data_IF_717759242536
#
_entry.id   IF_717759242536
#
_cell.length_a   1.000
_cell.length_b   1.000
_cell.length_c   1.000
_cell.angle_alpha   90.00
_cell.angle_beta   90.00
_cell.angle_gamma   90.00
#
_symmetry.space_group_name_H-M   'P 1'
#
loop_
_entity.id
_entity.type
_entity.pdbx_description
1 polymer ?
#
# COMPACT_ATOMS: atom_id res chain seq x y z
N UNK A 1 5.92 4.28 -11.17
CA UNK A 1 6.27 3.67 -9.75
C UNK A 1 6.79 2.24 -9.96
N UNK A 2 6.66 1.42 -10.83
CA UNK A 2 6.93 -0.16 -11.06
C UNK A 2 8.18 -0.05 -10.71
N UNK A 3 9.07 0.89 -11.40
CA UNK A 3 10.49 0.69 -11.47
C UNK A 3 10.87 1.19 -9.96
N UNK A 4 9.78 1.84 -9.11
CA UNK A 4 11.04 2.44 -7.45
C UNK A 4 10.38 1.69 -6.86
N UNK A 5 9.74 0.66 -7.01
CA UNK A 5 9.15 -0.70 -6.55
C UNK A 5 10.20 -1.94 -6.62
N UNK A 6 10.63 -1.69 -7.34
CA UNK A 6 12.17 -2.55 -8.09
C UNK A 6 11.48 -3.86 -8.64
N UNK A 7 10.08 -3.52 -9.40
CA UNK A 7 9.33 -4.88 -10.00
C UNK A 7 9.69 -4.68 -11.60
N UNK A 8 10.52 -3.43 -12.05
CA UNK A 8 10.80 -3.09 -13.30
C UNK A 8 12.42 -2.40 -13.28
N UNK A 9 13.31 -2.73 -14.42
CA UNK A 9 14.52 -2.11 -14.37
C UNK A 9 14.24 -0.81 -14.99
N UNK A 10 15.02 0.17 -14.57
CA UNK A 10 15.15 1.44 -14.96
C UNK A 10 16.30 0.79 -16.35
N UNK A 11 15.40 1.69 -17.39
CA UNK A 11 16.20 2.24 -18.72
C UNK A 11 17.67 2.90 -18.63
N UNK A 12 17.90 3.60 -17.49
CA UNK A 12 19.12 3.73 -17.07
C UNK A 12 19.38 4.84 -15.70
N UNK A 13 20.18 5.59 -15.65
CA UNK A 13 20.35 5.37 -14.18
C UNK A 13 20.58 4.51 -12.86
N UNK A 14 20.24 4.53 -11.91
CA UNK A 14 20.20 4.30 -10.47
C UNK A 14 18.79 4.71 -9.68
N UNK A 15 18.17 3.42 -9.02
CA UNK A 15 17.75 3.71 -7.79
C UNK A 15 18.24 3.88 -6.40
N UNK A 16 18.14 4.30 -5.61
CA UNK A 16 18.71 4.23 -4.32
C UNK A 16 17.55 4.45 -3.19
N UNK A 17 17.35 3.07 -2.57
CA UNK A 17 16.74 3.52 -1.08
C UNK A 17 17.98 3.19 0.27
N UNK A 18 17.36 3.83 1.18
CA UNK A 18 18.77 3.49 2.06
C UNK A 18 19.90 4.42 2.05
N UNK A 19 20.55 4.71 0.81
CA UNK A 19 21.83 4.31 0.54
C UNK A 19 22.57 3.53 0.09
N UNK A 20 21.51 2.40 -0.31
CA UNK A 20 21.77 1.25 -0.75
C UNK A 20 21.16 1.40 -2.01
N UNK A 21 21.42 0.37 -3.78
CA UNK A 21 20.82 0.64 -4.75
C UNK A 21 20.33 -0.38 -4.54
N UNK A 22 18.89 -0.37 -5.60
CA UNK A 22 17.64 -1.45 -5.16
C UNK A 22 18.37 -3.05 -5.67
N UNK A 23 18.83 -3.06 -6.72
CA UNK A 23 19.71 -4.37 -7.12
C UNK A 23 21.07 -4.85 -6.06
N UNK A 24 20.79 -4.61 -5.00
CA UNK A 24 21.72 -4.71 -3.69
C UNK A 24 20.55 -5.48 -2.58
N UNK A 25 19.33 -5.37 -2.86
CA UNK A 25 18.28 -5.39 -1.65
C UNK A 25 18.07 -7.42 -1.91
N UNK A 26 17.61 -7.99 -0.80
CA UNK A 26 17.11 -9.20 -1.08
C UNK A 26 15.51 -9.15 -1.70
N UNK A 27 14.39 -9.56 -2.04
CA UNK A 27 12.95 -9.48 -2.46
C UNK A 27 12.51 -9.46 -0.67
N UNK A 28 13.00 -10.15 0.01
CA UNK A 28 12.38 -10.17 1.60
C UNK A 28 12.87 -8.67 2.37
N UNK A 29 13.98 -7.96 1.93
CA UNK A 29 14.66 -7.47 2.68
C UNK A 29 14.13 -5.87 1.86
N UNK A 30 13.84 -6.07 0.73
CA UNK A 30 13.13 -4.59 -0.02
C UNK A 30 12.01 -5.00 0.52
N UNK A 31 10.68 -5.90 0.87
CA UNK A 31 9.24 -5.99 1.12
C UNK A 31 9.27 -5.39 2.58
N UNK A 32 10.10 -5.09 3.58
CA UNK A 32 10.23 -4.24 4.78
C UNK A 32 10.59 -2.67 4.44
N UNK A 33 10.94 -2.69 3.46
CA UNK A 33 11.25 -0.85 3.44
C UNK A 33 10.39 -0.92 2.37
N UNK A 34 9.95 -0.68 1.77
CA UNK A 34 8.51 -0.81 0.65
C UNK A 34 7.33 -1.40 0.89
N UNK A 35 6.21 -1.19 0.91
CA UNK A 35 5.08 -1.42 0.18
C UNK A 35 4.30 -0.76 -1.18
N UNK A 36 3.85 -1.31 -1.86
CA UNK A 36 3.75 -1.02 -3.38
C UNK A 36 2.09 -1.30 -3.81
N UNK A 37 0.79 -0.78 -3.80
CA UNK A 37 -0.31 -0.76 -4.46
C UNK A 37 -0.28 -0.67 -6.14
N UNK A 38 -0.46 -1.30 -7.05
CA UNK A 38 -0.74 -1.28 -8.19
C UNK A 38 -2.18 -1.01 -8.39
N UNK A 39 -1.76 0.04 -9.34
CA UNK A 39 -3.38 0.64 -10.04
C UNK A 39 -4.29 -0.21 -10.23
N UNK A 40 -4.25 -1.59 -10.80
CA UNK A 40 -4.68 -2.69 -10.59
C UNK A 40 -4.26 -4.26 -9.97
N UNK A 41 -5.29 -4.46 -9.53
CA UNK A 41 -5.05 -6.14 -8.59
C UNK A 41 -6.52 -7.12 -9.20
N UNK A 42 -6.04 -8.27 -9.88
CA UNK A 42 -6.71 -9.28 -10.07
C UNK A 42 -6.30 -10.20 -8.42
N UNK A 43 -7.87 -10.46 -7.77
CA UNK A 43 -8.18 -11.49 -7.28
C UNK A 43 -8.45 -12.81 -7.45
N UNK A 44 -6.86 -13.42 -7.74
CA UNK A 44 -7.39 -15.03 -8.43
C UNK A 44 -7.93 -15.99 -7.47
N UNK A 45 -7.63 -15.70 -5.98
CA UNK A 45 -8.18 -17.19 -5.26
C UNK A 45 -9.18 -16.18 -3.70
N UNK A 46 -10.06 -17.47 -3.81
CA UNK A 46 -10.94 -16.62 -2.80
C UNK A 46 -10.50 -16.71 -1.23
N UNK A 47 -10.18 -16.04 -1.22
CA UNK A 47 -9.29 -15.03 -0.01
C UNK A 47 -10.05 -14.75 1.01
N UNK A 48 -10.32 -14.60 2.45
CA UNK A 48 -11.37 -13.65 2.82
C UNK A 48 -10.53 -12.19 2.94
N UNK A 49 -11.46 -11.31 3.18
CA UNK A 49 -10.94 -10.31 3.55
C UNK A 49 -9.46 -9.95 4.29
N UNK A 50 -9.43 -10.33 5.55
CA UNK A 50 -8.26 -10.81 6.72
C UNK A 50 -7.32 -11.37 6.43
N UNK A 51 -7.62 -12.89 5.73
CA UNK A 51 -6.56 -13.23 4.82
C UNK A 51 -6.00 -12.54 4.32
N UNK A 52 -6.59 -12.13 3.25
CA UNK A 52 -5.80 -10.83 2.71
C UNK A 52 -4.71 -9.57 3.16
N UNK A 53 -5.28 -9.27 4.15
CA UNK A 53 -5.00 -8.12 4.77
C UNK A 53 -3.25 -9.13 5.65
N UNK A 54 -3.70 -9.79 6.05
CA UNK A 54 -3.12 -11.08 7.37
C UNK A 54 -1.77 -11.10 6.60
N UNK A 55 -2.13 -11.77 4.81
CA UNK A 55 -1.14 -12.33 4.15
C UNK A 55 0.46 -11.15 3.80
N UNK A 56 -0.12 -9.70 4.04
CA UNK A 56 0.73 -8.65 4.23
C UNK A 56 2.14 -8.43 4.95
N UNK A 57 1.21 -9.38 6.11
CA UNK A 57 2.47 -9.38 7.49
C UNK A 57 3.71 -10.64 6.75
N UNK A 58 3.41 -11.34 5.46
CA UNK A 58 4.59 -12.43 5.28
C UNK A 58 6.32 -12.23 5.67
N UNK A 59 6.17 -10.87 5.12
CA UNK A 59 7.90 -10.14 5.56
C UNK A 59 8.41 -10.15 6.61
N UNK A 60 7.25 -10.00 7.85
CA UNK A 60 7.48 -9.97 9.09
C UNK A 60 7.66 -11.61 9.97
N UNK A 61 7.43 -12.65 9.29
CA UNK A 61 7.30 -13.59 9.83
C UNK A 61 8.76 -14.38 9.96
N UNK A 62 9.29 -14.66 11.08
CA UNK A 62 10.09 -15.52 11.01
C UNK A 62 9.72 -16.77 10.64
N UNK A 63 11.46 -17.69 10.22
CA UNK A 63 11.27 -18.81 9.46
C UNK A 63 10.60 -20.38 9.96
N UNK A 64 9.83 -20.90 9.74
CA UNK A 64 9.04 -21.96 10.36
C UNK A 64 7.24 -21.26 11.22
N UNK A 65 7.67 -20.16 11.00
CA UNK A 65 6.63 -19.78 12.29
C UNK A 65 5.15 -19.45 11.63
N UNK A 66 4.46 -19.84 12.13
CA UNK A 66 2.55 -19.43 11.65
C UNK A 66 2.49 -17.70 12.18
N UNK A 67 1.23 -17.94 11.66
CA UNK A 67 0.91 -15.91 12.10
C UNK A 67 1.07 -16.02 13.73
N UNK A 68 1.61 -14.74 13.89
CA UNK A 68 1.88 -14.36 15.29
C UNK A 68 0.25 -13.45 15.67
N UNK A 69 -0.17 -13.64 17.15
CA UNK A 69 -1.18 -12.81 17.28
C UNK A 69 -0.67 -11.22 17.40
N UNK A 70 0.24 -10.87 17.48
CA UNK A 70 0.61 -9.60 16.82
C UNK A 70 0.47 -9.14 15.19
N UNK A 71 0.36 -10.22 14.77
CA UNK A 71 0.18 -9.83 12.96
C UNK A 71 -0.94 -9.96 12.73
N UNK A 72 -1.88 -10.68 13.66
CA UNK A 72 -3.32 -10.56 13.67
C UNK A 72 -3.88 -9.48 14.23
N UNK A 73 -3.41 -8.60 15.10
CA UNK A 73 -3.68 -7.18 15.84
C UNK A 73 -3.68 -6.03 14.52
N UNK A 74 -2.20 -6.08 14.28
CA UNK A 74 -2.20 -5.61 13.22
C UNK A 74 -3.14 -5.33 11.70
N UNK A 75 -2.95 -6.62 11.52
CA UNK A 75 -4.15 -6.54 10.50
C UNK A 75 -5.40 -6.06 10.53
N UNK A 76 -5.86 -6.44 11.75
CA UNK A 76 -7.96 -6.04 12.33
C UNK A 76 -7.30 -4.56 12.45
N UNK A 77 -6.53 -3.77 13.07
CA UNK A 77 -6.38 -2.49 13.32
C UNK A 77 -5.99 -2.12 12.06
N UNK A 78 -5.09 -2.63 10.65
CA UNK A 78 -5.70 -1.62 9.31
C UNK A 78 -6.78 -1.87 8.62
N UNK A 79 -7.54 -3.11 8.50
CA UNK A 79 -8.50 -3.00 8.24
C UNK A 79 -10.00 -1.63 8.88
N UNK A 80 -9.79 -1.69 10.50
CA UNK A 80 -10.50 -0.66 11.07
C UNK A 80 -9.94 0.44 10.43
N UNK A 81 -9.10 0.87 10.00
CA UNK A 81 -8.71 2.32 9.81
C UNK A 81 -8.98 2.61 8.34
N UNK A 82 -9.01 1.76 7.65
CA UNK A 82 -9.84 1.51 6.15
C UNK A 82 -11.44 1.45 5.95
N UNK A 83 -11.98 1.42 7.15
CA UNK A 83 -13.54 1.14 7.84
C UNK A 83 -14.15 0.25 6.85
N UNK A 84 -13.39 -1.50 7.22
CA UNK A 84 -13.89 -2.60 6.08
C UNK A 84 -13.82 -3.82 7.38
N UNK A 85 -13.45 -3.77 8.37
CA UNK A 85 -13.53 -4.34 9.15
C UNK A 85 -14.53 -5.32 9.79
N UNK A 86 -15.65 -5.14 9.31
CA UNK A 86 -17.01 -5.48 9.19
C UNK A 86 -16.95 -6.90 7.60
N UNK A 87 -16.07 -6.31 7.35
CA UNK A 87 -16.09 -7.39 5.94
C UNK A 87 -15.31 -8.58 6.14
N UNK A 88 -14.49 -8.73 7.50
CA UNK A 88 -12.87 -9.88 7.58
C UNK A 88 -13.58 -11.06 7.27
N UNK A 89 -14.41 -11.69 7.56
CA UNK A 89 -15.07 -13.11 6.69
C UNK A 89 -15.37 -13.08 5.48
N UNK A 90 -15.44 -11.98 4.68
CA UNK A 90 -16.10 -12.05 3.70
C UNK A 90 -15.53 -12.38 2.40
N UNK A 91 -15.52 -13.35 1.60
CA UNK A 91 -14.67 -13.04 0.25
C UNK A 91 -14.15 -12.27 -0.22
N UNK A 92 -12.79 -11.93 -0.53
CA UNK A 92 -12.37 -10.70 -1.65
C UNK A 92 -12.94 -10.49 -2.92
N UNK A 93 -13.48 -11.33 -3.64
CA UNK A 93 -14.47 -11.37 -4.73
C UNK A 93 -15.67 -11.09 -4.74
N UNK A 94 -16.41 -11.54 -3.76
CA UNK A 94 -17.60 -10.92 -3.55
C UNK A 94 -17.35 -9.31 -3.32
N UNK A 95 -16.84 -8.58 -2.85
CA UNK A 95 -16.98 -7.07 -2.51
C UNK A 95 -16.69 -6.12 -4.00
N UNK A 96 -17.56 -4.66 -3.12
CA UNK A 96 -17.71 -4.20 -4.53
C UNK A 96 -15.63 -3.52 -4.44
N UNK A 97 -15.71 -2.27 -5.84
CA UNK A 97 -14.69 -1.72 -6.34
C UNK A 97 -14.18 -0.88 -5.02
N UNK A 98 -15.09 0.02 -4.93
CA UNK A 98 -14.59 0.81 -3.44
C UNK A 98 -14.08 -0.21 -2.35
N UNK A 99 -14.97 -0.90 -2.18
CA UNK A 99 -14.34 -1.96 -0.68
C UNK A 99 -13.63 -2.64 -0.64
N UNK A 100 -13.02 -3.41 -2.21
CA UNK A 100 -11.85 -3.79 -2.63
C UNK A 100 -10.61 -2.83 -2.41
N UNK A 101 -10.87 -1.85 -2.79
CA UNK A 101 -9.79 -0.73 -3.00
C UNK A 101 -9.36 -0.17 -1.25
N UNK A 102 -10.02 -0.29 -0.33
CA UNK A 102 -9.90 -0.33 0.99
C UNK A 102 -9.36 -1.06 1.29
N UNK A 103 -9.77 -2.25 1.34
CA UNK A 103 -9.15 -3.55 1.29
C UNK A 103 -7.50 -3.83 0.78
N UNK A 104 -7.39 -3.49 -0.18
CA UNK A 104 -5.97 -3.12 -0.50
C UNK A 104 -5.17 -2.41 0.27
N UNK A 105 -5.52 -1.01 0.78
CA UNK A 105 -5.08 0.31 1.29
C UNK A 105 -4.39 -0.33 2.33
N UNK A 106 -5.97 -1.11 2.97
CA UNK A 106 -5.09 -2.04 4.61
C UNK A 106 -4.48 -3.05 4.60
N UNK A 107 -4.30 -3.41 3.56
CA UNK A 107 -3.02 -4.96 3.12
C UNK A 107 -1.83 -3.77 3.22
N UNK A 108 -1.76 -3.13 2.36
CA UNK A 108 -0.38 -1.94 2.33
C UNK A 108 -0.22 -0.88 3.73
N UNK A 109 -1.25 -0.67 4.40
CA UNK A 109 -1.12 -0.62 5.62
C UNK A 109 -0.29 -1.18 6.64
N UNK A 110 -1.20 -2.89 6.87
CA UNK A 110 -0.37 -3.86 7.71
C UNK A 110 0.96 -4.70 7.52
N UNK A 111 1.38 -4.10 5.86
CA UNK A 111 2.49 -4.43 5.75
C UNK A 111 3.50 -3.71 6.40
N UNK A 112 3.28 -2.25 6.81
CA UNK A 112 4.16 -2.03 8.00
C UNK A 112 5.40 -1.08 7.57
N UNK A 113 5.54 -0.71 6.35
CA UNK A 113 6.67 0.09 6.01
C UNK A 113 7.21 1.53 5.97
N UNK A 114 8.43 1.75 5.94
CA UNK A 114 9.15 3.36 6.03
C UNK A 114 8.65 3.91 4.86
N UNK A 115 8.20 3.20 3.54
CA UNK A 115 7.77 3.94 2.31
C UNK A 115 6.72 2.82 1.73
N UNK A 116 5.89 3.98 0.99
CA UNK A 116 4.25 3.25 0.19
C UNK A 116 4.87 4.06 -0.83
N UNK A 117 4.41 3.23 -1.70
CA UNK A 117 4.36 3.58 -3.31
C UNK A 117 2.82 3.30 -3.75
N UNK A 118 2.42 3.92 -4.32
CA UNK A 118 0.41 3.99 -4.28
C UNK A 118 -0.16 4.95 -5.77
N UNK A 119 -0.40 4.02 -6.74
CA UNK A 119 -0.53 4.03 -8.19
C UNK A 119 -1.98 4.22 -8.46
N UNK A 120 -2.76 5.19 -8.39
CA UNK A 120 -3.98 5.78 -8.17
C UNK A 120 -4.62 5.25 -7.15
N UNK A 121 -4.33 5.33 -5.80
CA UNK A 121 -5.51 4.82 -4.98
C UNK A 121 -6.51 4.75 -4.49
N UNK A 122 -6.69 6.25 -5.30
CA UNK A 122 -8.32 6.91 -4.84
C UNK A 122 -8.74 6.65 -6.14
N UNK A 123 -8.81 5.64 -7.36
CA UNK A 123 -9.90 6.00 -8.82
C UNK A 123 -10.51 5.09 -8.48
N UNK A 124 -11.13 4.05 -7.96
CA UNK A 124 -12.15 3.44 -7.54
C UNK A 124 -12.99 4.10 -6.24
N UNK A 125 -12.76 4.95 -5.58
CA UNK A 125 -13.19 5.65 -4.47
C UNK A 125 -14.09 6.54 -4.69
N UNK A 126 -15.38 6.55 -4.29
CA UNK A 126 -16.57 7.88 -3.96
C UNK A 126 -15.61 9.10 -3.05
N UNK A 127 -15.87 10.09 -3.38
CA UNK A 127 -15.90 11.33 -2.76
C UNK A 127 -15.05 11.17 -1.11
N UNK A 128 -16.64 10.56 -0.42
CA UNK A 128 -16.10 10.67 0.97
C UNK A 128 -15.07 9.77 1.48
N UNK A 129 -14.99 8.46 0.92
CA UNK A 129 -13.90 7.32 0.65
C UNK A 129 -12.44 8.30 0.36
N UNK A 130 -12.37 8.92 -1.09
CA UNK A 130 -11.31 9.50 -0.68
C UNK A 130 -10.70 10.48 0.01
N UNK A 131 -11.51 11.58 0.72
CA UNK A 131 -11.16 12.29 1.54
C UNK A 131 -10.40 11.75 2.71
N UNK A 132 -11.15 10.43 2.91
CA UNK A 132 -10.73 9.62 4.32
C UNK A 132 -9.42 9.11 3.83
N UNK A 133 -9.17 8.66 2.50
CA UNK A 133 -7.99 8.16 2.58
C UNK A 133 -6.73 9.26 2.47
N UNK A 134 -6.80 10.36 1.83
CA UNK A 134 -5.92 11.73 2.04
C UNK A 134 -6.09 11.89 3.27
N UNK A 135 -6.58 11.31 4.39
CA UNK A 135 -6.83 11.92 5.77
C UNK A 135 -5.70 11.02 6.09
N UNK A 136 -6.12 9.84 5.80
CA UNK A 136 -5.23 8.71 5.96
C UNK A 136 -3.29 8.56 5.42
N UNK A 137 -2.91 9.11 4.59
CA UNK A 137 -2.25 9.43 3.76
C UNK A 137 -1.32 10.76 4.27
N UNK A 138 -2.27 11.46 4.70
CA UNK A 138 -1.55 12.73 5.43
C UNK A 138 -0.82 12.52 6.82
N UNK A 139 -1.48 11.87 7.81
CA UNK A 139 -1.08 11.37 9.03
C UNK A 139 -0.14 10.25 8.83
N UNK A 140 0.03 9.15 7.90
CA UNK A 140 1.36 8.46 7.57
C UNK A 140 2.38 9.28 7.70
N UNK A 141 2.37 10.32 7.01
CA UNK A 141 3.99 11.12 6.58
C UNK A 141 3.71 11.88 7.83
N UNK A 142 2.58 12.66 8.54
CA UNK A 142 3.23 13.99 9.44
C UNK A 142 3.40 13.30 10.78
N UNK A 143 2.96 12.23 11.01
CA UNK A 143 2.56 11.88 12.71
C UNK A 143 3.33 10.62 12.67
N UNK A 144 3.64 9.48 11.67
CA UNK A 144 3.97 8.62 11.64
C UNK A 144 5.11 8.47 10.94
N UNK A 145 5.41 9.36 10.68
CA UNK A 145 7.36 9.25 9.81
C UNK A 145 7.45 8.75 8.55
N UNK A 146 6.43 8.77 7.86
CA UNK A 146 6.56 7.39 6.42
C UNK A 146 6.44 8.37 5.79
N UNK A 147 7.32 7.74 4.43
CA UNK A 147 7.33 8.57 3.07
C UNK A 147 6.05 7.69 2.54
N UNK A 148 5.45 8.56 1.39
CA UNK A 148 4.04 8.42 0.79
C UNK A 148 4.67 8.81 -0.70
N UNK A 149 4.74 7.71 -1.83
CA UNK A 149 4.67 8.79 -3.08
C UNK A 149 3.41 7.88 -4.02
N UNK A 150 2.62 8.88 -4.45
CA UNK A 150 1.75 8.73 -4.66
C UNK A 150 1.70 9.10 -6.45
N UNK A 151 0.97 8.16 -7.36
CA UNK A 151 0.65 8.50 -8.77
C UNK A 151 -1.24 9.06 -8.77
N UNK A 152 -1.16 10.17 -9.21
CA UNK A 152 -2.51 10.87 -9.05
C UNK A 152 -2.93 11.82 -10.50
N UNK A 153 -4.32 11.66 -10.96
CA UNK A 153 -4.44 12.64 -12.22
C UNK A 153 -5.58 13.42 -11.59
N UNK A 154 -6.29 13.53 -10.36
CA UNK A 154 -7.02 14.62 -9.05
C UNK A 154 -5.71 15.17 -8.79
N UNK A 155 -5.45 16.81 -9.28
CA UNK A 155 -4.71 17.51 -8.84
C UNK A 155 -5.38 18.23 -7.32
N UNK A 156 -6.35 18.63 -7.45
CA UNK A 156 -7.22 19.40 -5.76
C UNK A 156 -6.84 17.95 -4.93
N UNK A 157 -6.90 16.97 -5.21
CA UNK A 157 -7.03 15.86 -4.03
C UNK A 157 -5.01 15.55 -3.69
N UNK A 158 -4.60 15.69 -4.62
CA UNK A 158 -3.23 15.87 -4.36
C UNK A 158 -2.21 17.29 -3.39
N UNK A 159 -2.76 18.41 -3.94
CA UNK A 159 -3.05 19.36 -3.52
C UNK A 159 -3.05 19.78 -2.03
N UNK A 160 -3.87 18.89 -1.44
CA UNK A 160 -4.51 19.09 -0.13
C UNK A 160 -3.66 18.79 1.04
N UNK A 161 -2.76 17.16 0.32
CA UNK A 161 -1.61 16.56 1.10
C UNK A 161 -0.18 16.28 0.82
N UNK A 162 -0.13 16.68 -0.35
CA UNK A 162 1.17 16.62 -0.67
C UNK A 162 2.31 17.72 -0.51
N UNK A 163 3.42 17.24 0.33
CA UNK A 163 4.18 18.26 0.52
C UNK A 163 5.52 18.38 -0.48
N UNK A 164 5.56 17.52 -1.71
CA UNK A 164 6.00 18.51 -2.67
C UNK A 164 5.45 17.69 -4.18
N UNK A 165 5.26 18.08 -5.28
CA UNK A 165 4.70 17.21 -6.69
C UNK A 165 5.79 17.53 -7.47
N UNK A 166 5.62 16.37 -8.41
CA UNK A 166 6.58 16.47 -9.69
C UNK A 166 5.73 15.88 -10.92
N UNK A 167 5.68 16.73 -11.74
CA UNK A 167 5.07 16.86 -12.90
C UNK A 167 5.92 15.97 -14.22
N UNK A 168 5.65 15.00 -14.73
CA UNK A 168 6.26 14.62 -15.29
C UNK A 168 5.26 14.44 -16.70
N UNK A 169 5.87 15.28 -17.82
CA UNK A 169 5.40 15.41 -19.14
C UNK A 169 5.79 14.41 -20.21
N UNK A 170 5.23 13.65 -21.13
CA UNK A 170 5.91 12.67 -22.09
C UNK A 170 6.13 13.78 -23.64
N UNK A 171 7.00 13.27 -24.15
CA UNK A 171 7.32 13.88 -25.15
C UNK A 171 6.65 12.85 -26.17
#
# INVERSE_FOLDING_TARGET
LQTLAGLRLPDGGKIVLDGRELSGWSPLQLARRRAYLPQSRQDAFGFTVFETVLAARFPWRSEGMWESSEDRDVAAGALKRMDVLELAERDIRSLSGGERQRVAIAALLAQDTPLMLLDEPASALDLAHQAGLMRTVAGLSREENRAVVMVMHDLNLAWGVASHVLLLYGD
#
